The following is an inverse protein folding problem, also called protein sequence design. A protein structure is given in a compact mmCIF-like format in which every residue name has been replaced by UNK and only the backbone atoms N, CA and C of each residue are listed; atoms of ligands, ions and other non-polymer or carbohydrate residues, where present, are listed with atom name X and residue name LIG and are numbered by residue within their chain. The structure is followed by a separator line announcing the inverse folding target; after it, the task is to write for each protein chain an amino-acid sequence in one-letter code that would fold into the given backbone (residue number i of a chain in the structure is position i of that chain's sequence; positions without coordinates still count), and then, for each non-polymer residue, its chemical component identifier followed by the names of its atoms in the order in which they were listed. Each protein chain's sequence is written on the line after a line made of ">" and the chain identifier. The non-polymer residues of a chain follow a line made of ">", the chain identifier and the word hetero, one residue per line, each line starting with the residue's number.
data_IF_058027708980
#
_entry.id   IF_058027708980
#
_cell.length_a   1.000
_cell.length_b   1.000
_cell.length_c   1.000
_cell.angle_alpha   90.00
_cell.angle_beta   90.00
_cell.angle_gamma   90.00
#
_symmetry.space_group_name_H-M   'P 1'
#
loop_
_entity.id
_entity.type
_entity.pdbx_description
1 polymer ?
#
# COMPACT_ATOMS: atom_id res chain seq x y z
N UNK A 1 -3.38 -40.97 30.93
CA UNK A 1 -2.98 -39.90 29.92
C UNK A 1 -3.99 -39.03 29.21
N UNK A 2 -5.35 -39.01 30.14
CA UNK A 2 -6.33 -37.89 29.34
C UNK A 2 -6.46 -37.07 29.79
N UNK A 3 -6.18 -36.38 30.94
CA UNK A 3 -6.46 -34.74 31.51
C UNK A 3 -5.46 -33.94 31.16
N UNK A 4 -4.38 -34.41 31.25
CA UNK A 4 -3.09 -33.70 30.94
C UNK A 4 -2.88 -33.30 29.29
N UNK A 5 -3.21 -34.07 28.45
CA UNK A 5 -3.13 -34.26 26.78
C UNK A 5 -4.15 -32.54 26.48
N UNK A 6 -5.76 -32.90 27.39
CA UNK A 6 -6.45 -31.76 26.73
C UNK A 6 -6.49 -30.56 27.33
N UNK A 7 -5.54 -30.47 28.71
CA UNK A 7 -5.19 -29.36 28.98
C UNK A 7 -3.63 -28.60 28.50
N UNK A 8 -3.08 -29.71 27.89
CA UNK A 8 -1.75 -28.59 26.65
C UNK A 8 -2.41 -28.67 25.82
N UNK A 9 -3.36 -29.21 25.08
CA UNK A 9 -4.24 -29.01 23.73
C UNK A 9 -5.03 -27.59 23.72
N UNK A 10 -5.36 -27.30 24.75
CA UNK A 10 -6.19 -26.19 25.13
C UNK A 10 -5.79 -24.85 25.20
N UNK A 11 -4.20 -25.05 26.08
CA UNK A 11 -3.07 -24.07 26.52
C UNK A 11 -2.57 -23.33 24.45
N UNK A 12 -2.17 -24.46 23.82
CA UNK A 12 -1.91 -24.31 22.23
C UNK A 12 -2.87 -23.91 21.55
N UNK A 13 -4.01 -23.74 22.14
CA UNK A 13 -5.08 -23.17 20.89
C UNK A 13 -5.51 -22.03 21.44
N UNK A 14 -5.40 -21.39 22.90
CA UNK A 14 -5.35 -19.80 23.52
C UNK A 14 -4.52 -18.92 22.74
N UNK A 15 -3.23 -19.65 22.89
CA UNK A 15 -2.11 -19.02 22.24
C UNK A 15 -1.77 -19.09 21.29
N UNK A 16 -2.89 -19.57 20.07
CA UNK A 16 -2.85 -19.46 18.53
C UNK A 16 -4.16 -18.56 18.54
N UNK A 17 -4.95 -18.64 19.55
CA UNK A 17 -6.07 -17.36 19.10
C UNK A 17 -5.17 -16.50 19.63
N UNK A 18 -4.13 -15.96 20.52
CA UNK A 18 -3.96 -14.94 21.19
C UNK A 18 -3.13 -14.24 20.08
N UNK A 19 -1.79 -15.33 19.18
CA UNK A 19 -1.23 -14.79 17.68
C UNK A 19 -2.03 -14.47 16.46
N UNK A 20 -2.97 -14.99 16.74
CA UNK A 20 -4.19 -14.20 15.25
C UNK A 20 -4.73 -13.23 15.30
N UNK A 21 -5.24 -12.60 17.24
CA UNK A 21 -5.53 -11.76 17.15
C UNK A 21 -4.74 -10.51 16.65
N UNK A 22 -3.31 -10.58 17.21
CA UNK A 22 -2.38 -9.91 17.25
C UNK A 22 -1.78 -9.43 16.00
N UNK A 23 -1.77 -10.56 14.66
CA UNK A 23 -1.77 -10.36 13.35
C UNK A 23 -3.05 -9.35 12.56
N UNK A 24 -4.56 -10.22 13.13
CA UNK A 24 -5.78 -9.27 12.62
C UNK A 24 -4.98 -7.71 13.11
N UNK A 25 -4.56 -7.52 13.89
CA UNK A 25 -4.44 -6.16 14.56
C UNK A 25 -3.37 -5.37 13.71
N UNK A 26 -2.24 -6.09 13.36
CA UNK A 26 -1.40 -5.93 12.30
C UNK A 26 -1.62 -5.60 11.21
N UNK A 27 -2.50 -6.39 10.71
CA UNK A 27 -2.80 -6.29 9.27
C UNK A 27 -3.85 -5.26 9.34
N UNK A 28 -4.61 -4.84 10.16
CA UNK A 28 -5.65 -3.27 10.00
C UNK A 28 -4.48 -2.27 10.21
N UNK A 29 -3.41 -2.20 10.64
CA UNK A 29 -2.26 -1.27 10.69
C UNK A 29 -1.80 -1.12 9.60
N UNK A 30 -1.49 -2.38 9.04
CA UNK A 30 -0.87 -2.25 7.64
C UNK A 30 -1.75 -1.72 6.41
N UNK A 31 -3.12 -2.07 6.22
CA UNK A 31 -4.34 -0.87 5.60
C UNK A 31 -3.75 0.64 5.66
N UNK A 32 -3.93 0.89 7.35
CA UNK A 32 -4.27 1.80 7.30
C UNK A 32 -3.13 2.91 6.86
N UNK A 33 -2.05 1.95 7.51
CA UNK A 33 -0.54 2.46 6.78
C UNK A 33 -0.08 2.80 5.05
N UNK A 34 -1.00 1.95 4.72
CA UNK A 34 -1.13 1.63 3.14
C UNK A 34 -1.92 3.32 2.82
N UNK A 35 -3.03 3.02 3.23
CA UNK A 35 -3.97 4.22 2.75
C UNK A 35 -3.47 5.89 3.21
N UNK A 36 -2.54 5.97 4.20
CA UNK A 36 -1.53 6.90 4.51
C UNK A 36 -0.53 7.36 3.25
N UNK A 37 0.13 6.19 2.90
CA UNK A 37 1.03 6.12 1.82
C UNK A 37 0.33 6.76 0.80
N UNK A 38 -1.34 6.01 0.13
CA UNK A 38 -1.98 6.56 -1.05
C UNK A 38 -2.14 8.01 -1.06
N UNK A 39 -2.56 8.62 0.15
CA UNK A 39 -2.62 10.14 -0.05
C UNK A 39 -1.57 10.55 0.33
N UNK A 40 0.02 10.57 0.21
CA UNK A 40 0.93 11.01 -0.16
C UNK A 40 1.20 11.13 -1.22
N UNK A 41 1.08 9.82 -2.10
CA UNK A 41 1.39 9.57 -3.51
C UNK A 41 0.35 10.48 -4.08
N UNK A 42 -0.82 11.17 -3.92
CA UNK A 42 -1.85 11.74 -4.48
C UNK A 42 -1.35 13.41 -4.29
N UNK A 43 -0.66 13.94 -3.58
CA UNK A 43 -0.05 14.89 -2.96
C UNK A 43 1.17 14.87 -4.50
N UNK A 44 2.56 13.79 -4.52
CA UNK A 44 3.24 14.30 -5.09
C UNK A 44 2.69 13.93 -6.42
N UNK A 45 1.53 13.58 -6.72
CA UNK A 45 0.61 13.30 -8.33
C UNK A 45 0.60 14.39 -8.66
N UNK A 46 -0.23 15.55 -7.96
CA UNK A 46 -0.76 16.56 -8.16
C UNK A 46 0.67 17.59 -8.60
N UNK A 47 1.80 17.63 -7.39
CA UNK A 47 3.27 18.25 -7.79
C UNK A 47 3.80 17.71 -9.21
N UNK A 48 3.97 16.68 -9.82
CA UNK A 48 4.22 15.98 -11.03
C UNK A 48 3.21 16.24 -11.71
N UNK A 49 1.96 16.52 -11.80
CA UNK A 49 1.55 17.32 -12.66
C UNK A 49 1.76 18.89 -12.86
N UNK A 50 1.20 19.51 -11.84
CA UNK A 50 2.25 21.23 -12.04
C UNK A 50 3.36 21.38 -12.68
N UNK A 51 4.31 20.38 -12.30
CA UNK A 51 5.81 20.19 -12.70
C UNK A 51 5.70 20.13 -14.43
N UNK A 52 4.84 19.52 -14.86
CA UNK A 52 4.47 18.92 -16.13
C UNK A 52 3.85 20.10 -16.52
N UNK A 53 2.89 21.11 -16.26
CA UNK A 53 2.24 22.08 -16.77
C UNK A 53 3.20 23.16 -16.66
N UNK A 54 4.01 23.60 -15.71
CA UNK A 54 5.21 24.22 -15.40
C UNK A 54 6.08 24.16 -16.80
N UNK A 55 6.72 22.51 -17.05
CA UNK A 55 7.56 22.77 -17.84
C UNK A 55 7.08 22.88 -19.54
N UNK A 56 5.63 22.71 -19.47
CA UNK A 56 5.08 22.98 -21.01
C UNK A 56 5.00 24.66 -21.32
N UNK A 57 4.62 25.15 -20.65
CA UNK A 57 4.35 26.64 -20.43
C UNK A 57 5.59 27.43 -20.57
N UNK A 58 7.23 26.30 -20.00
CA UNK A 58 8.70 26.90 -20.56
C UNK A 58 8.88 26.27 -21.55
N UNK A 59 8.41 25.56 -22.36
CA UNK A 59 8.62 24.90 -23.74
C UNK A 59 7.86 26.27 -24.74
N UNK A 60 6.76 26.13 -24.64
CA UNK A 60 6.09 27.36 -25.09
C UNK A 60 6.65 29.11 -25.44
N UNK A 61 7.01 29.39 -24.19
CA UNK A 61 7.83 30.53 -24.30
C UNK A 61 9.41 30.35 -24.40
N UNK A 62 10.07 29.62 -24.54
CA UNK A 62 11.74 29.20 -24.88
C UNK A 62 10.94 29.30 -26.73
N UNK A 63 10.13 28.33 -27.24
CA UNK A 63 9.51 28.25 -28.34
C UNK A 63 9.74 29.67 -29.10
N UNK A 64 8.57 30.50 -28.08
CA UNK A 64 8.42 31.88 -28.67
C UNK A 64 9.78 33.33 -28.46
N UNK A 65 10.67 32.65 -27.96
CA UNK A 65 11.78 33.16 -27.80
C UNK A 65 12.70 32.99 -29.13
N UNK A 66 12.37 32.24 -29.78
CA UNK A 66 13.32 31.29 -31.05
C UNK A 66 14.61 31.16 -30.54
N UNK A 67 15.76 31.77 -31.18
CA UNK A 67 17.27 31.31 -31.11
C UNK A 67 17.29 31.80 -29.21
N UNK A 68 17.03 32.86 -29.09
CA UNK A 68 17.33 32.89 -27.48
C UNK A 68 17.34 31.81 -26.47
N UNK A 69 15.90 31.18 -27.04
CA UNK A 69 15.29 30.04 -25.99
C UNK A 69 15.94 28.99 -25.78
N UNK A 70 16.56 28.69 -27.06
CA UNK A 70 17.08 27.22 -27.41
C UNK A 70 17.56 26.35 -26.39
N UNK A 71 18.19 27.02 -25.43
CA UNK A 71 18.87 26.59 -23.87
C UNK A 71 17.92 26.23 -22.96
N UNK A 72 16.38 27.14 -22.70
CA UNK A 72 15.69 26.58 -22.00
C UNK A 72 14.65 25.69 -22.53
N UNK A 73 14.42 25.57 -24.01
CA UNK A 73 13.93 24.54 -24.09
C UNK A 73 14.14 23.35 -24.00
N UNK A 74 16.09 23.36 -24.14
CA UNK A 74 16.47 21.48 -23.60
C UNK A 74 15.88 21.36 -22.33
N UNK A 75 15.98 22.26 -21.04
CA UNK A 75 15.70 22.48 -19.66
C UNK A 75 14.28 22.35 -19.43
N UNK A 76 13.10 22.51 -20.25
CA UNK A 76 11.72 22.45 -19.91
C UNK A 76 11.21 21.06 -20.93
N UNK A 77 11.98 20.33 -21.60
CA UNK A 77 12.19 19.42 -22.05
C UNK A 77 12.34 18.25 -21.25
N UNK A 78 13.89 18.17 -20.65
CA UNK A 78 14.25 17.34 -19.10
C UNK A 78 13.00 17.80 -18.13
N UNK A 79 12.62 18.77 -17.64
CA UNK A 79 11.64 18.67 -16.65
C UNK A 79 10.49 17.81 -16.79
N UNK A 80 10.10 18.30 -18.30
CA UNK A 80 8.54 17.03 -18.72
C UNK A 80 8.90 15.90 -18.48
N UNK A 81 10.04 15.17 -18.59
CA UNK A 81 10.26 14.04 -18.72
C UNK A 81 10.62 13.44 -17.49
N UNK A 82 10.91 14.21 -16.48
CA UNK A 82 11.17 13.80 -15.06
C UNK A 82 9.60 13.83 -14.56
N UNK A 83 8.78 15.25 -14.83
CA UNK A 83 7.41 14.69 -14.32
C UNK A 83 6.51 13.59 -15.20
N UNK A 84 6.51 13.37 -16.05
CA UNK A 84 6.51 11.79 -16.85
C UNK A 84 7.17 10.59 -16.05
N UNK A 85 8.21 10.67 -15.68
CA UNK A 85 8.70 9.25 -14.83
C UNK A 85 8.45 9.23 -13.60
N UNK A 86 8.22 10.44 -12.76
CA UNK A 86 7.22 10.66 -11.26
C UNK A 86 6.17 10.02 -11.93
N UNK A 87 5.40 10.58 -12.74
CA UNK A 87 4.03 9.84 -12.83
C UNK A 87 4.24 8.13 -13.37
N UNK A 88 4.77 7.74 -13.83
CA UNK A 88 5.11 6.12 -13.85
C UNK A 88 5.30 5.70 -12.33
N UNK A 89 6.36 6.38 -11.37
CA UNK A 89 6.73 5.41 -10.77
C UNK A 89 5.65 5.61 -9.59
N UNK A 90 4.95 6.98 -9.26
CA UNK A 90 3.53 6.81 -8.37
C UNK A 90 2.64 5.79 -8.75
N UNK A 91 2.58 5.14 -10.08
CA UNK A 91 1.47 4.61 -10.24
C UNK A 91 2.10 3.41 -10.09
N UNK A 92 3.31 2.57 -10.29
CA UNK A 92 3.88 1.31 -10.17
C UNK A 92 3.76 1.49 -8.26
N UNK A 93 4.19 2.46 -7.46
CA UNK A 93 3.67 2.58 -6.04
C UNK A 93 2.74 2.15 -5.72
N UNK A 94 1.47 3.11 -6.26
CA UNK A 94 0.08 2.72 -6.15
C UNK A 94 -0.06 1.13 -6.26
N UNK A 95 0.34 0.70 -7.47
CA UNK A 95 -0.04 -0.98 -7.65
C UNK A 95 0.73 -1.71 -7.06
N UNK A 96 1.59 -1.02 -6.05
CA UNK A 96 2.28 -1.90 -4.86
C UNK A 96 1.61 -1.90 -3.78
N UNK A 97 0.85 -0.99 -3.21
CA UNK A 97 -0.30 -0.63 -2.30
C UNK A 97 -1.36 -1.44 -2.79
N UNK A 98 -1.81 -1.87 -3.52
CA UNK A 98 -3.05 -2.41 -3.76
C UNK A 98 -2.34 -4.01 -3.35
N UNK A 99 -1.16 -4.24 -3.84
CA UNK A 99 -1.11 -5.69 -3.53
C UNK A 99 -0.87 -6.26 -2.06
N UNK A 100 -0.47 -4.75 -1.51
CA UNK A 100 -0.55 -4.72 0.08
C UNK A 100 -1.81 -4.85 1.09
N UNK A 101 -2.55 -4.57 -0.23
CA UNK A 101 -4.05 -4.58 0.72
C UNK A 101 -4.77 -5.34 0.23
N UNK A 102 -4.11 -6.56 -1.13
CA UNK A 102 -5.12 -7.76 -1.18
C UNK A 102 -4.58 -9.15 -0.34
N UNK A 103 -2.98 -8.72 -0.18
CA UNK A 103 -2.38 -9.54 1.11
C UNK A 103 -2.78 -9.41 2.64
N UNK A 104 -2.95 -8.34 3.20
CA UNK A 104 -3.78 -7.75 3.99
C UNK A 104 -5.48 -8.67 4.43
N UNK A 105 -5.99 -8.28 3.09
CA UNK A 105 -7.52 -8.79 3.21
C UNK A 105 -7.41 -10.66 3.05
N UNK A 106 -6.43 -10.88 2.51
CA UNK A 106 -6.17 -12.76 2.56
C UNK A 106 -5.60 -13.40 3.58
N UNK A 107 -4.63 -12.63 4.73
CA UNK A 107 -4.34 -12.59 5.96
C UNK A 107 -5.76 -12.27 7.15
N UNK A 108 -6.57 -11.76 6.64
CA UNK A 108 -7.80 -11.39 7.47
C UNK A 108 -8.63 -12.62 7.57
N UNK A 109 -9.16 -12.86 6.69
CA UNK A 109 -9.61 -14.29 6.12
C UNK A 109 -9.58 -15.39 6.68
N UNK A 110 -7.65 -15.58 6.74
CA UNK A 110 -7.25 -16.76 6.82
C UNK A 110 -7.76 -16.50 8.39
N UNK A 111 -7.73 -15.68 9.09
CA UNK A 111 -7.32 -15.80 10.60
C UNK A 111 -9.21 -15.86 11.32
N UNK A 112 -9.81 -15.12 10.12
CA UNK A 112 -11.24 -15.65 10.41
C UNK A 112 -11.93 -16.84 10.18
N UNK A 113 -11.30 -17.84 9.28
CA UNK A 113 -11.29 -19.37 8.94
C UNK A 113 -10.89 -19.93 10.07
N UNK A 114 -9.78 -19.81 10.67
CA UNK A 114 -8.97 -20.11 11.82
C UNK A 114 -10.05 -20.06 13.17
N UNK A 115 -10.46 -18.89 13.37
CA UNK A 115 -11.21 -18.42 14.53
C UNK A 115 -12.81 -19.16 13.94
N UNK A 116 -13.61 -19.71 13.32
CA UNK A 116 -14.52 -20.30 12.73
C UNK A 116 -14.14 -21.97 13.35
N UNK A 117 -12.86 -22.38 12.57
CA UNK A 117 -12.59 -23.98 12.52
C UNK A 117 -12.14 -23.72 14.40
N UNK A 118 -12.02 -23.06 15.32
CA UNK A 118 -11.41 -22.98 16.69
C UNK A 118 -13.37 -23.05 17.24
N UNK A 119 -13.88 -22.55 17.15
CA UNK A 119 -15.16 -22.26 17.60
C UNK A 119 -15.81 -23.58 17.31
N UNK A 120 -15.70 -24.29 16.36
CA UNK A 120 -16.92 -25.29 15.82
C UNK A 120 -16.41 -26.91 16.62
N UNK A 121 -14.67 -27.01 16.80
CA UNK A 121 -14.31 -27.91 17.74
C UNK A 121 -14.68 -27.59 19.36
N UNK A 122 -14.94 -26.75 19.61
CA UNK A 122 -14.84 -26.29 21.31
C UNK A 122 -16.41 -25.80 21.54
N UNK A 123 -17.13 -25.89 20.71
CA UNK A 123 -18.65 -26.00 20.69
C UNK A 123 -19.61 -27.18 20.84
N UNK A 124 -18.61 -28.42 20.54
CA UNK A 124 -18.89 -29.90 20.47
C UNK A 124 -18.79 -30.34 22.26
N UNK A 125 -17.98 -29.74 23.07
CA UNK A 125 -17.22 -29.94 24.41
C UNK A 125 -18.32 -29.52 25.18
N UNK A 126 -19.67 -28.93 25.28
CA UNK A 126 -20.72 -28.28 26.52
C UNK A 126 -22.02 -29.13 26.54
#
# INVERSE_FOLDING_TARGET
>A
MSAIGKKNQLLSSEEAMQSARATQKTAKELVDTVARVEKTLEVVKEIADKTDLLALNASIEAARAGQAGKGFAVVADEVGQLSENARNSIAKVASECDRVRELADKLQRSIDAQWSHYNSQHTEAA
#
